data_IF_789967411369
#
_entry.id   IF_789967411369
#
_cell.length_a   1.000
_cell.length_b   1.000
_cell.length_c   1.000
_cell.angle_alpha   90.00
_cell.angle_beta   90.00
_cell.angle_gamma   90.00
#
_symmetry.space_group_name_H-M   'P 1'
#
loop_
_entity.id
_entity.type
_entity.pdbx_description
1 polymer ?
#
# COMPACT_ATOMS: atom_id res chain seq x y z
N UNK A 1 39.13 4.40 4.08
CA UNK A 1 37.51 5.25 3.77
C UNK A 1 36.46 5.10 5.18
N UNK A 2 36.88 6.57 5.73
CA UNK A 2 35.74 6.60 6.48
C UNK A 2 34.56 7.37 6.87
N UNK A 3 33.83 6.78 7.20
CA UNK A 3 32.08 7.12 7.09
C UNK A 3 32.25 8.53 8.17
N UNK A 4 31.66 9.80 7.96
CA UNK A 4 31.19 10.63 8.40
C UNK A 4 29.91 10.16 9.28
N UNK A 5 30.33 10.56 10.96
CA UNK A 5 29.35 9.90 11.80
C UNK A 5 28.34 11.02 11.61
N UNK A 6 27.09 10.52 12.06
CA UNK A 6 25.91 11.13 11.44
C UNK A 6 25.69 12.00 13.01
N UNK A 7 25.52 13.08 12.31
CA UNK A 7 25.11 14.63 13.12
C UNK A 7 23.84 14.36 14.04
N UNK A 8 23.55 13.87 15.03
CA UNK A 8 22.55 13.79 15.76
C UNK A 8 21.95 15.76 15.89
N UNK A 9 20.59 15.96 16.26
CA UNK A 9 19.91 17.40 16.29
C UNK A 9 21.36 18.18 17.48
N UNK A 10 21.71 19.35 17.12
CA UNK A 10 22.97 20.13 17.14
C UNK A 10 22.40 20.56 18.89
N UNK A 11 21.92 20.25 19.71
CA UNK A 11 21.76 21.13 20.86
C UNK A 11 23.05 21.77 21.12
N UNK A 12 22.76 23.60 21.66
CA UNK A 12 23.28 24.42 21.83
C UNK A 12 23.72 23.96 23.58
N UNK A 13 24.72 24.69 23.96
CA UNK A 13 25.18 24.57 25.87
C UNK A 13 24.32 25.20 26.18
N UNK A 14 22.85 25.68 26.30
CA UNK A 14 22.09 25.66 26.60
C UNK A 14 20.56 25.02 26.55
N UNK A 15 20.90 23.93 26.08
CA UNK A 15 19.67 23.20 25.33
C UNK A 15 18.71 22.94 24.72
N UNK A 16 18.98 24.63 23.80
CA UNK A 16 18.39 24.90 22.69
C UNK A 16 18.63 24.09 21.19
N UNK A 17 17.80 23.69 20.45
CA UNK A 17 17.71 23.23 19.26
C UNK A 17 18.04 24.56 18.41
N UNK A 18 19.35 24.36 17.79
CA UNK A 18 20.17 25.43 16.72
C UNK A 18 19.07 25.23 15.82
N UNK A 19 17.65 25.75 15.29
CA UNK A 19 17.09 26.24 14.34
C UNK A 19 17.70 27.05 13.42
N UNK A 20 18.24 26.97 11.63
CA UNK A 20 18.45 28.10 10.88
C UNK A 20 17.41 28.53 10.31
N UNK A 21 17.78 30.34 9.94
CA UNK A 21 16.63 30.51 10.01
C UNK A 21 16.43 30.55 7.89
N UNK A 22 15.27 30.40 7.43
CA UNK A 22 15.14 30.65 5.96
C UNK A 22 13.86 31.07 5.93
N UNK A 23 14.36 32.54 4.54
CA UNK A 23 12.86 33.29 4.11
C UNK A 23 12.43 32.37 2.53
N UNK A 24 11.31 32.31 2.62
CA UNK A 24 10.36 31.77 1.37
C UNK A 24 9.28 32.70 1.15
N UNK A 25 9.32 32.56 -0.16
CA UNK A 25 8.18 33.06 -0.92
C UNK A 25 7.41 32.22 -1.42
N UNK A 26 6.08 32.84 -0.72
CA UNK A 26 4.25 32.13 -1.17
C UNK A 26 3.82 32.82 -1.82
N UNK A 27 2.63 32.46 -2.76
CA UNK A 27 1.59 32.68 -3.55
C UNK A 27 1.19 33.55 -2.50
N UNK A 28 0.01 34.46 -2.45
CA UNK A 28 -1.14 34.78 -1.41
C UNK A 28 -1.82 33.59 -0.58
N UNK A 29 -2.32 32.59 -1.95
CA UNK A 29 -3.54 31.63 -1.74
C UNK A 29 -2.58 30.76 -1.18
N UNK A 30 -1.25 30.16 -1.03
CA UNK A 30 -0.65 29.37 0.00
C UNK A 30 -0.23 30.28 1.16
N UNK A 31 0.33 31.21 0.82
CA UNK A 31 -0.26 31.79 2.06
C UNK A 31 -1.12 31.80 3.55
N UNK A 32 -2.22 32.01 2.76
CA UNK A 32 -3.68 31.97 3.42
C UNK A 32 -3.89 30.80 3.78
N UNK A 33 -3.93 29.49 2.73
CA UNK A 33 -4.04 28.46 2.87
C UNK A 33 -3.01 27.48 4.07
N UNK A 34 -1.95 27.88 3.88
CA UNK A 34 -0.53 27.45 5.66
C UNK A 34 -1.50 28.16 6.83
N UNK A 35 -1.67 29.73 6.69
CA UNK A 35 -2.19 30.20 8.10
C UNK A 35 -3.39 28.84 8.34
N UNK A 36 -4.60 28.64 7.67
CA UNK A 36 -5.58 28.40 7.89
C UNK A 36 -5.77 26.84 8.19
N UNK A 37 -4.28 26.28 7.41
CA UNK A 37 -3.96 24.40 8.00
C UNK A 37 -3.00 24.58 9.70
N UNK A 38 -2.32 25.94 9.55
CA UNK A 38 -1.51 25.86 10.66
C UNK A 38 -2.55 26.23 12.25
N UNK A 39 -3.52 26.87 11.72
CA UNK A 39 -4.55 27.15 12.89
C UNK A 39 -5.27 25.78 13.06
N UNK A 40 -5.68 25.19 12.10
CA UNK A 40 -6.69 24.04 12.31
C UNK A 40 -5.72 22.90 13.32
N UNK A 41 -4.04 22.44 13.06
CA UNK A 41 -3.46 21.46 13.69
C UNK A 41 -3.17 22.13 14.88
N UNK A 42 -3.17 23.39 15.60
CA UNK A 42 -3.01 23.67 16.92
C UNK A 42 -1.20 24.22 16.42
N UNK A 43 -1.09 24.39 15.82
CA UNK A 43 0.67 25.32 15.76
C UNK A 43 0.65 26.38 16.00
N UNK A 44 2.00 26.66 17.01
CA UNK A 44 1.82 28.21 17.62
C UNK A 44 2.47 29.07 16.36
N UNK A 45 3.01 28.71 15.10
CA UNK A 45 3.03 29.75 14.27
C UNK A 45 2.81 28.97 12.68
N UNK A 46 2.92 29.92 11.37
CA UNK A 46 3.00 29.21 10.49
C UNK A 46 3.86 29.03 9.64
N UNK A 47 4.84 29.53 10.12
CA UNK A 47 6.20 29.40 10.05
C UNK A 47 6.78 27.80 10.39
N UNK A 48 5.88 27.34 11.61
CA UNK A 48 6.37 26.16 12.19
C UNK A 48 5.74 24.79 11.68
N UNK A 49 4.70 25.20 10.99
CA UNK A 49 3.79 25.03 9.84
C UNK A 49 4.55 24.34 9.02
N UNK A 50 5.24 25.81 8.14
CA UNK A 50 5.88 25.63 7.32
C UNK A 50 7.23 24.97 7.44
N UNK A 51 8.15 25.00 8.32
CA UNK A 51 9.15 24.17 8.57
C UNK A 51 8.73 22.67 8.35
N UNK A 52 7.92 22.34 9.25
CA UNK A 52 7.72 20.58 9.28
C UNK A 52 6.93 20.32 7.73
N UNK A 53 6.22 21.25 7.22
CA UNK A 53 6.10 20.72 5.52
C UNK A 53 7.13 21.00 4.60
N UNK A 54 8.17 21.20 4.77
CA UNK A 54 9.62 21.50 4.67
C UNK A 54 10.34 19.89 4.95
N UNK A 55 10.11 19.47 6.38
CA UNK A 55 10.73 18.24 6.79
C UNK A 55 10.00 17.08 5.87
N UNK A 56 8.46 17.43 6.04
CA UNK A 56 7.60 15.81 5.50
C UNK A 56 7.81 15.67 3.89
N UNK A 57 8.49 17.14 3.18
CA UNK A 57 8.58 16.89 1.38
C UNK A 57 9.97 15.93 1.45
N UNK A 58 11.36 16.52 2.12
CA UNK A 58 11.92 15.62 2.54
C UNK A 58 12.10 14.21 2.21
N UNK A 59 11.06 14.07 3.38
CA UNK A 59 11.29 12.71 3.66
C UNK A 59 10.37 12.21 2.34
N UNK A 60 9.51 12.30 1.79
CA UNK A 60 8.86 11.77 0.80
C UNK A 60 9.63 11.50 -0.82
N UNK A 61 10.34 12.60 -0.54
CA UNK A 61 11.74 12.38 -1.54
C UNK A 61 12.39 11.32 -1.51
N UNK A 62 12.76 11.49 0.02
CA UNK A 62 13.42 10.02 0.26
C UNK A 62 13.00 8.69 0.18
N UNK A 63 11.77 8.62 -0.06
CA UNK A 63 11.00 7.16 -0.40
C UNK A 63 10.50 6.83 0.86
N UNK A 64 10.53 7.20 2.64
CA UNK A 64 10.81 6.84 3.67
C UNK A 64 9.36 7.70 4.16
N UNK A 65 8.28 7.16 3.43
CA UNK A 65 6.85 7.19 3.68
C UNK A 65 6.10 6.30 4.89
N UNK A 66 5.98 6.94 6.03
CA UNK A 66 5.09 6.39 7.06
C UNK A 66 3.42 5.97 6.04
N UNK A 67 3.10 5.06 5.86
CA UNK A 67 1.92 4.66 5.29
C UNK A 67 1.36 4.06 6.03
N UNK A 68 -0.11 5.08 5.91
CA UNK A 68 -1.15 5.21 7.36
C UNK A 68 -1.96 3.78 7.03
N UNK A 69 -2.00 3.38 8.75
CA UNK A 69 -2.41 1.79 8.70
C UNK A 69 -3.93 1.60 8.05
N UNK A 70 -4.63 1.97 8.03
CA UNK A 70 -5.72 2.20 6.62
C UNK A 70 -5.44 1.99 5.18
N UNK A 71 -4.23 2.63 5.19
CA UNK A 71 -3.72 2.54 3.26
C UNK A 71 -3.19 1.03 3.22
N UNK A 72 -2.31 0.49 4.32
CA UNK A 72 -2.18 -0.87 4.28
C UNK A 72 -3.40 -2.15 4.61
N UNK A 73 -4.10 -1.53 5.61
CA UNK A 73 -5.62 -2.41 5.25
C UNK A 73 -5.98 -2.27 4.32
N UNK A 74 -6.02 -1.51 3.46
CA UNK A 74 -7.20 -1.00 2.00
C UNK A 74 -6.09 -2.03 1.05
N UNK A 75 -4.73 -1.83 1.23
CA UNK A 75 -3.85 -2.90 -0.04
C UNK A 75 -4.31 -4.52 0.58
N UNK A 76 -4.34 -5.05 1.96
CA UNK A 76 -4.26 -6.00 2.39
C UNK A 76 -5.48 -6.76 1.71
N UNK A 77 -6.94 -5.31 1.68
CA UNK A 77 -7.86 -5.92 1.12
C UNK A 77 -8.48 -6.51 -0.57
N UNK A 78 -7.39 -5.37 -1.15
CA UNK A 78 -7.08 -6.08 -2.53
C UNK A 78 -6.70 -6.71 -2.62
N UNK A 79 -5.41 -7.52 -2.21
CA UNK A 79 -4.61 -8.33 -2.22
C UNK A 79 -5.63 -10.06 -2.04
N UNK A 80 -6.62 -9.79 -1.08
CA UNK A 80 -7.28 -10.53 -0.77
C UNK A 80 -8.70 -10.79 -1.78
N UNK A 81 -8.98 -9.64 -2.42
CA UNK A 81 -10.04 -9.84 -3.61
C UNK A 81 -9.18 -10.77 -4.55
N UNK A 82 -7.67 -10.09 -5.08
CA UNK A 82 -7.26 -10.73 -5.91
C UNK A 82 -7.26 -12.37 -5.77
N UNK A 83 -6.85 -12.67 -4.57
CA UNK A 83 -6.67 -14.21 -4.71
C UNK A 83 -8.58 -15.47 -4.49
N UNK A 84 -9.49 -14.40 -4.30
CA UNK A 84 -10.71 -14.87 -4.52
C UNK A 84 -10.99 -15.16 -5.83
N UNK A 85 -10.82 -13.35 -6.51
CA UNK A 85 -10.37 -14.20 -8.19
C UNK A 85 -9.50 -15.16 -8.83
N UNK A 86 -8.31 -14.99 -9.00
CA UNK A 86 -7.45 -16.04 -8.81
C UNK A 86 -8.17 -17.62 -8.62
N UNK A 87 -8.96 -17.54 -7.47
CA UNK A 87 -9.40 -19.29 -6.98
C UNK A 87 -10.91 -19.28 -7.83
N UNK A 88 -11.25 -18.40 -8.44
CA UNK A 88 -13.07 -18.52 -8.87
C UNK A 88 -12.22 -18.39 -10.82
N UNK A 89 -11.37 -17.87 -10.85
CA UNK A 89 -10.79 -18.66 -12.12
C UNK A 89 -10.42 -20.17 -12.35
N UNK A 90 -9.99 -20.48 -11.44
CA UNK A 90 -9.24 -21.85 -11.68
C UNK A 90 -10.27 -22.80 -11.62
N UNK A 91 -11.04 -22.50 -10.56
CA UNK A 91 -12.03 -23.34 -10.49
C UNK A 91 -13.34 -23.10 -11.64
N UNK A 92 -13.17 -22.42 -13.04
CA UNK A 92 -13.98 -21.89 -13.79
C UNK A 92 -13.13 -22.67 -14.66
N UNK A 93 -12.00 -22.87 -14.94
CA UNK A 93 -11.26 -24.00 -15.96
C UNK A 93 -11.28 -25.21 -15.70
N UNK A 94 -11.40 -26.18 -14.77
CA UNK A 94 -12.08 -27.18 -13.66
C UNK A 94 -13.09 -27.58 -14.80
N UNK A 95 -13.87 -26.90 -14.32
CA UNK A 95 -15.62 -26.82 -14.94
C UNK A 95 -15.43 -26.87 -16.07
N UNK A 96 -14.77 -26.03 -16.87
CA UNK A 96 -14.70 -25.97 -18.33
C UNK A 96 -13.62 -27.17 -19.09
N UNK A 97 -12.81 -27.89 -18.26
CA UNK A 97 -12.30 -29.17 -18.78
C UNK A 97 -12.59 -29.93 -18.40
N UNK A 98 -13.65 -29.95 -17.72
CA UNK A 98 -14.47 -31.35 -17.06
C UNK A 98 -15.90 -31.35 -17.97
N UNK A 99 -16.49 -30.18 -18.11
CA UNK A 99 -17.50 -30.33 -19.02
C UNK A 99 -17.14 -30.52 -20.85
N UNK A 100 -15.96 -30.21 -21.08
CA UNK A 100 -15.24 -30.75 -22.45
C UNK A 100 -14.99 -31.93 -22.52
N UNK A 101 -14.74 -32.72 -21.34
CA UNK A 101 -13.91 -33.62 -21.27
C UNK A 101 -15.73 -34.58 -21.54
N UNK A 102 -16.47 -34.29 -20.82
CA UNK A 102 -17.99 -34.59 -20.24
C UNK A 102 -18.46 -34.78 -22.08
N UNK A 103 -18.86 -33.74 -22.79
CA UNK A 103 -19.06 -33.73 -24.44
C UNK A 103 -18.13 -34.83 -24.89
N UNK A 104 -16.62 -34.83 -24.51
CA UNK A 104 -15.77 -35.83 -25.68
C UNK A 104 -16.81 -37.35 -25.12
N UNK A 105 -16.72 -37.61 -24.50
CA UNK A 105 -17.22 -39.40 -24.36
C UNK A 105 -18.18 -39.35 -24.68
N UNK A 106 -19.22 -38.56 -24.49
CA UNK A 106 -20.69 -38.40 -24.94
C UNK A 106 -20.68 -39.02 -26.27
N UNK A 107 -19.81 -37.70 -26.89
CA UNK A 107 -20.05 -37.99 -28.60
C UNK A 107 -18.84 -39.46 -29.15
N UNK A 108 -18.27 -39.75 -27.91
CA UNK A 108 -17.41 -41.28 -28.15
C UNK A 108 -18.13 -42.01 -28.32
N UNK A 109 -19.77 -41.94 -27.00
CA UNK A 109 -20.31 -43.28 -26.80
C UNK A 109 -19.89 -43.59 -25.63
N UNK A 110 -18.97 -43.29 -24.94
CA UNK A 110 -17.90 -43.98 -23.98
C UNK A 110 -19.40 -43.37 -22.50
N UNK A 111 -19.88 -44.33 -22.33
CA UNK A 111 -21.17 -44.25 -21.32
C UNK A 111 -20.31 -44.08 -19.82
N UNK A 112 -20.33 -42.81 -18.91
CA UNK A 112 -19.81 -42.47 -17.84
C UNK A 112 -20.16 -43.58 -16.72
N UNK A 113 -21.42 -43.93 -17.11
CA UNK A 113 -22.26 -44.40 -16.10
C UNK A 113 -22.24 -46.39 -16.22
N UNK A 114 -21.09 -46.27 -16.74
CA UNK A 114 -20.61 -47.91 -17.61
C UNK A 114 -19.35 -47.86 -16.80
N UNK A 115 -18.57 -47.16 -16.95
CA UNK A 115 -17.25 -47.47 -15.89
C UNK A 115 -17.05 -48.52 -14.93
N UNK A 116 -17.91 -49.35 -14.72
CA UNK A 116 -17.95 -50.83 -13.85
C UNK A 116 -17.23 -50.22 -11.98
N UNK A 117 -17.94 -49.85 -11.45
CA UNK A 117 -17.89 -50.16 -9.74
C UNK A 117 -18.68 -52.05 -10.19
N UNK A 118 -17.26 -52.46 -10.40
CA UNK A 118 -17.37 -53.85 -10.99
C UNK A 118 -17.28 -54.52 -9.20
N UNK A 119 -18.32 -54.48 -8.52
CA UNK A 119 -18.32 -55.21 -7.04
C UNK A 119 -17.70 -56.55 -7.03
N UNK A 120 -16.92 -56.81 -7.07
CA UNK A 120 -15.65 -57.82 -6.84
C UNK A 120 -16.08 -57.86 -5.29
N UNK A 121 -17.16 -58.67 -4.78
CA UNK A 121 -17.21 -59.76 -3.61
C UNK A 121 -16.35 -61.27 -4.27
N UNK A 122 -15.03 -61.47 -4.34
CA UNK A 122 -14.48 -62.33 -3.91
C UNK A 122 -12.83 -62.25 -3.23
#
# INVERSE_FOLDING_TARGET
MARPSGGGPGVDHNGNDRRERAFTRLSRDEKQRAEYWADRRDYDSVNEYIAEAVAEKIERENLDFDIPDILTARINQVIDELKAVSTNTANLERVVTMGFDSLIGLTRGDNYLLDEENGELT
#
